data_IF_680348889055
#
_entry.id   IF_680348889055
#
_cell.length_a   1.000
_cell.length_b   1.000
_cell.length_c   1.000
_cell.angle_alpha   90.00
_cell.angle_beta   90.00
_cell.angle_gamma   90.00
#
_symmetry.space_group_name_H-M   'P 1'
#
loop_
_entity.id
_entity.type
_entity.pdbx_description
1 polymer ?
#
# COMPACT_ATOMS: atom_id res chain seq x y z
N UNK A 1 -23.04 -41.21 14.48
CA UNK A 1 -22.67 -42.03 14.58
C UNK A 1 -21.20 -41.07 14.88
N UNK A 2 -20.42 -42.07 15.95
CA UNK A 2 -19.33 -41.67 15.83
C UNK A 2 -18.32 -41.17 15.48
N UNK A 3 -17.75 -39.64 15.87
CA UNK A 3 -16.50 -39.23 15.32
C UNK A 3 -15.64 -39.67 15.71
N UNK A 4 -14.39 -39.07 14.62
CA UNK A 4 -12.80 -39.44 14.70
C UNK A 4 -12.28 -38.38 14.42
N UNK A 5 -11.26 -37.77 14.97
CA UNK A 5 -10.62 -36.48 14.75
C UNK A 5 -8.99 -37.31 14.46
N UNK A 6 -8.65 -36.83 13.67
CA UNK A 6 -7.20 -37.66 13.25
C UNK A 6 -5.62 -36.32 13.61
N UNK A 7 -4.83 -36.83 14.73
CA UNK A 7 -4.01 -36.33 15.49
C UNK A 7 -2.68 -36.57 14.70
N UNK A 8 -2.14 -35.63 14.31
CA UNK A 8 -0.81 -36.12 13.39
C UNK A 8 -0.12 -36.42 15.13
N UNK A 9 0.72 -37.19 15.09
CA UNK A 9 1.72 -37.31 15.89
C UNK A 9 3.12 -37.31 15.69
N UNK A 10 3.95 -36.28 15.72
CA UNK A 10 5.30 -36.00 15.30
C UNK A 10 6.37 -37.02 16.54
N UNK A 11 7.17 -37.72 16.23
CA UNK A 11 7.56 -39.11 17.14
C UNK A 11 9.15 -38.13 16.89
N UNK A 12 9.71 -37.70 18.43
CA UNK A 12 10.89 -36.83 18.79
C UNK A 12 11.97 -38.25 18.59
N UNK A 13 13.08 -38.23 17.65
CA UNK A 13 14.41 -38.95 17.63
C UNK A 13 15.61 -38.37 18.30
N UNK A 14 16.26 -39.37 19.03
CA UNK A 14 17.01 -38.74 20.21
C UNK A 14 18.65 -39.07 19.52
N UNK A 15 19.86 -38.66 19.82
CA UNK A 15 21.28 -38.41 19.87
C UNK A 15 21.86 -39.97 18.85
N UNK A 16 22.69 -39.62 18.45
CA UNK A 16 24.06 -40.61 18.14
C UNK A 16 25.12 -39.88 17.79
N UNK A 17 26.25 -39.79 18.76
CA UNK A 17 27.41 -39.22 18.69
C UNK A 17 28.77 -39.93 18.91
N UNK A 18 29.75 -39.87 17.89
CA UNK A 18 30.67 -40.98 18.24
C UNK A 18 31.82 -39.61 17.45
N UNK A 19 33.09 -40.14 17.90
CA UNK A 19 34.43 -39.20 17.94
C UNK A 19 35.92 -39.84 17.25
N UNK A 20 36.62 -38.98 16.74
CA UNK A 20 38.27 -39.57 15.76
C UNK A 20 38.14 -39.51 15.03
N UNK A 21 38.83 -39.49 14.08
CA UNK A 21 40.14 -38.91 14.85
C UNK A 21 41.86 -39.20 14.08
N UNK A 22 42.63 -38.41 13.62
CA UNK A 22 44.09 -38.44 13.21
C UNK A 22 43.73 -39.42 11.71
N UNK A 23 44.68 -39.38 10.75
CA UNK A 23 46.13 -38.38 10.32
C UNK A 23 47.37 -38.82 8.97
N UNK A 24 47.63 -38.14 8.36
CA UNK A 24 49.11 -37.19 8.80
C UNK A 24 48.89 -36.86 7.35
N UNK A 25 50.45 -36.48 6.99
CA UNK A 25 52.03 -36.19 7.47
C UNK A 25 52.30 -34.45 6.55
N UNK A 26 52.96 -34.02 7.18
CA UNK A 26 54.62 -33.33 6.52
C UNK A 26 54.49 -32.12 5.11
N UNK A 27 55.32 -31.54 6.00
CA UNK A 27 56.43 -30.99 5.81
C UNK A 27 56.47 -29.05 6.08
N UNK A 28 57.29 -28.90 7.11
CA UNK A 28 58.44 -28.61 7.94
C UNK A 28 59.67 -28.26 7.07
N UNK A 29 60.16 -26.76 7.27
CA UNK A 29 60.48 -26.06 7.75
C UNK A 29 60.69 -25.11 7.20
N UNK A 30 61.36 -23.53 7.68
CA UNK A 30 62.53 -22.93 8.54
C UNK A 30 62.29 -21.57 8.78
N UNK A 31 63.27 -21.20 9.71
CA UNK A 31 63.32 -19.58 10.17
C UNK A 31 64.10 -19.29 9.30
N UNK A 32 65.11 -17.97 9.35
CA UNK A 32 64.93 -16.79 10.24
C UNK A 32 65.13 -15.57 9.75
N UNK A 33 65.21 -14.37 10.53
CA UNK A 33 65.85 -13.28 11.11
C UNK A 33 65.61 -11.68 9.95
N UNK A 34 65.06 -10.61 10.76
CA UNK A 34 65.52 -9.66 10.45
C UNK A 34 65.41 -8.89 9.31
N UNK A 35 64.65 -7.50 9.31
CA UNK A 35 64.84 -6.15 9.98
C UNK A 35 63.78 -5.48 10.65
N UNK A 36 64.48 -3.87 10.98
CA UNK A 36 63.86 -3.49 11.96
C UNK A 36 63.61 -1.47 11.80
N UNK A 37 62.47 -1.64 11.86
CA UNK A 37 62.23 0.28 12.42
C UNK A 37 60.91 0.78 12.85
N UNK A 38 61.22 1.76 14.14
CA UNK A 38 60.02 1.83 14.66
C UNK A 38 60.39 3.29 13.90
N UNK A 39 59.24 4.70 14.03
CA UNK A 39 58.45 5.02 14.60
C UNK A 39 57.42 5.93 14.11
N UNK A 40 56.38 6.12 14.76
CA UNK A 40 55.48 7.10 15.85
C UNK A 40 56.05 8.85 15.23
N UNK A 41 55.14 9.96 15.73
CA UNK A 41 53.97 9.53 15.94
C UNK A 41 53.56 11.20 15.52
N UNK A 42 51.89 11.86 15.44
CA UNK A 42 51.56 13.19 15.64
C UNK A 42 51.28 14.04 14.63
N UNK A 43 50.11 15.40 14.67
CA UNK A 43 50.08 16.10 14.43
C UNK A 43 49.42 16.86 13.15
N UNK A 44 48.41 18.04 13.07
CA UNK A 44 47.92 18.63 12.68
C UNK A 44 48.75 20.05 12.14
N UNK A 45 48.91 21.29 11.66
CA UNK A 45 47.05 22.19 11.55
C UNK A 45 47.55 22.97 10.30
N UNK A 46 46.43 23.17 10.01
CA UNK A 46 45.72 24.24 8.83
C UNK A 46 46.66 24.58 7.78
N UNK A 47 45.67 25.52 6.61
CA UNK A 47 45.95 26.41 5.84
C UNK A 47 44.89 26.54 5.01
N UNK A 48 43.70 27.50 5.11
CA UNK A 48 43.64 28.22 4.96
C UNK A 48 43.42 28.80 3.25
N UNK A 49 42.22 28.68 2.40
CA UNK A 49 41.61 30.01 1.49
C UNK A 49 40.19 30.32 1.54
N UNK A 50 39.64 31.78 1.92
CA UNK A 50 38.40 32.09 1.92
C UNK A 50 37.88 33.21 1.07
N UNK A 51 36.86 33.08 0.67
CA UNK A 51 36.06 34.16 -0.10
C UNK A 51 34.86 33.23 -0.06
N UNK A 52 33.37 33.20 0.38
CA UNK A 52 32.97 35.10 1.15
C UNK A 52 32.33 35.96 -0.22
N UNK A 53 30.98 36.15 -0.10
CA UNK A 53 30.09 36.73 0.70
C UNK A 53 28.87 36.25 0.46
N UNK A 54 27.93 35.94 0.97
CA UNK A 54 27.26 36.79 2.27
C UNK A 54 26.69 38.20 1.97
N UNK A 55 25.48 39.14 2.18
CA UNK A 55 24.68 38.25 3.80
C UNK A 55 23.21 39.30 3.10
N UNK A 56 22.85 38.58 4.18
CA UNK A 56 21.12 39.14 4.70
C UNK A 56 20.67 40.52 4.32
N UNK A 57 19.43 40.77 4.77
CA UNK A 57 18.87 41.76 5.79
C UNK A 57 17.30 41.47 5.71
N UNK A 58 16.47 41.71 6.14
CA UNK A 58 15.08 41.88 6.81
C UNK A 58 14.70 43.19 6.08
N UNK A 59 13.10 43.40 6.08
CA UNK A 59 12.28 44.55 6.29
C UNK A 59 10.91 44.10 7.11
N UNK A 60 10.27 44.72 8.06
CA UNK A 60 8.47 44.56 8.36
C UNK A 60 8.16 45.39 7.94
N UNK A 61 6.62 45.34 8.11
CA UNK A 61 5.55 45.99 8.47
C UNK A 61 4.56 46.34 7.64
N UNK A 62 3.39 46.22 7.30
CA UNK A 62 2.23 46.82 7.42
C UNK A 62 1.70 47.92 6.44
N UNK A 63 0.17 48.14 5.64
CA UNK A 63 -0.76 48.40 6.43
C UNK A 63 -1.94 48.29 5.07
N UNK A 64 -3.32 48.49 6.26
CA UNK A 64 -4.35 48.04 5.40
C UNK A 64 -4.95 49.30 4.94
N UNK A 65 -5.98 48.89 3.66
CA UNK A 65 -6.78 49.74 3.54
C UNK A 65 -8.37 49.12 3.18
N UNK A 66 -9.22 49.27 3.56
CA UNK A 66 -10.69 48.74 3.09
C UNK A 66 -11.50 49.60 1.79
N UNK A 67 -12.33 48.75 0.88
CA UNK A 67 -13.48 49.57 0.15
C UNK A 67 -14.61 48.46 -0.28
N UNK A 68 -15.08 48.50 -0.79
CA UNK A 68 -16.80 47.95 -0.60
C UNK A 68 -17.43 47.74 -2.11
N UNK A 69 -18.07 47.10 -2.25
CA UNK A 69 -19.93 47.08 -2.38
C UNK A 69 -20.14 46.51 -4.36
N UNK A 70 -21.03 45.86 -3.85
CA UNK A 70 -21.79 45.32 -4.99
C UNK A 70 -21.54 45.66 -6.92
N UNK A 71 -21.76 44.21 -7.11
CA UNK A 71 -22.94 43.89 -8.17
C UNK A 71 -23.28 44.82 -9.41
N UNK A 72 -22.64 44.36 -10.67
CA UNK A 72 -24.09 44.39 -11.90
C UNK A 72 -23.63 43.12 -12.53
N UNK A 73 -24.85 42.99 -13.48
CA UNK A 73 -24.82 41.40 -13.64
C UNK A 73 -24.64 41.33 -15.40
N UNK A 74 -23.79 40.50 -16.38
CA UNK A 74 -23.69 40.80 -17.80
C UNK A 74 -24.28 39.28 -17.69
N UNK A 75 -25.06 39.13 -18.54
CA UNK A 75 -25.05 37.62 -19.20
C UNK A 75 -24.29 37.55 -20.69
N UNK A 76 -23.13 36.74 -20.63
CA UNK A 76 -22.74 36.22 -21.30
C UNK A 76 -22.89 34.86 -21.46
N UNK A 77 -23.58 33.86 -22.57
CA UNK A 77 -23.73 32.73 -22.27
C UNK A 77 -22.41 31.90 -23.21
N UNK A 78 -21.65 31.74 -22.59
CA UNK A 78 -20.39 30.83 -23.23
C UNK A 78 -21.02 28.97 -22.16
N UNK A 79 -20.76 28.20 -23.58
CA UNK A 79 -21.67 27.00 -23.41
C UNK A 79 -20.78 26.06 -22.61
N UNK A 80 -20.56 25.90 -21.64
CA UNK A 80 -20.28 24.73 -20.78
C UNK A 80 -20.71 23.68 -21.67
N UNK A 81 -19.36 22.74 -22.44
CA UNK A 81 -20.22 21.44 -22.43
C UNK A 81 -20.11 19.94 -21.38
N UNK A 82 -20.98 20.08 -21.03
CA UNK A 82 -21.15 18.70 -20.55
C UNK A 82 -20.48 17.61 -20.73
N UNK A 83 -19.64 17.39 -20.14
CA UNK A 83 -18.89 15.88 -20.12
C UNK A 83 -19.79 15.14 -20.10
N UNK A 84 -20.42 14.47 -21.54
CA UNK A 84 -21.56 13.60 -21.32
C UNK A 84 -20.96 11.98 -21.55
N UNK A 85 -19.97 11.94 -20.24
CA UNK A 85 -19.49 10.51 -20.29
C UNK A 85 -20.55 9.56 -19.55
N UNK A 86 -21.48 8.70 -20.70
CA UNK A 86 -22.38 7.96 -20.16
C UNK A 86 -21.96 6.92 -18.76
N UNK A 87 -22.33 7.61 -18.04
CA UNK A 87 -22.01 6.55 -16.69
C UNK A 87 -23.46 5.90 -16.36
N UNK A 88 -22.96 4.83 -16.37
CA UNK A 88 -24.42 3.51 -16.22
C UNK A 88 -24.32 3.56 -14.08
N UNK A 89 -25.58 4.40 -13.95
CA UNK A 89 -25.89 4.69 -12.64
C UNK A 89 -26.36 2.79 -12.06
N UNK A 90 -26.29 2.41 -11.59
CA UNK A 90 -26.56 0.44 -11.32
C UNK A 90 -27.16 0.66 -9.95
N UNK A 91 -27.26 1.77 -8.80
CA UNK A 91 -27.75 1.99 -7.44
C UNK A 91 -28.86 1.83 -7.31
N UNK A 92 -29.68 2.03 -8.24
CA UNK A 92 -31.38 2.19 -7.95
C UNK A 92 -31.69 0.79 -8.44
N UNK A 93 -30.74 -0.24 -9.13
CA UNK A 93 -31.14 -1.63 -9.42
C UNK A 93 -31.14 -2.72 -8.27
N UNK A 94 -29.83 -2.53 -7.56
CA UNK A 94 -29.50 -3.04 -6.21
C UNK A 94 -31.17 -3.63 -5.47
N UNK A 95 -30.73 -4.58 -4.89
CA UNK A 95 -32.05 -5.04 -4.06
C UNK A 95 -31.39 -4.69 -2.47
N UNK A 96 -30.28 -4.98 -2.42
CA UNK A 96 -29.62 -4.52 -0.97
C UNK A 96 -29.90 -2.68 -0.60
N UNK A 97 -30.50 -2.06 0.82
CA UNK A 97 -30.76 -0.82 0.74
C UNK A 97 -29.92 -0.28 -0.02
N UNK A 98 -29.80 0.91 -0.42
CA UNK A 98 -29.28 1.69 -1.24
C UNK A 98 -28.87 2.91 -0.25
N UNK A 99 -28.59 3.18 1.06
CA UNK A 99 -27.66 3.76 2.06
C UNK A 99 -26.67 2.29 2.50
N UNK A 100 -26.34 1.34 2.13
CA UNK A 100 -25.62 0.27 2.11
C UNK A 100 -25.00 -0.01 0.98
N UNK A 101 -25.19 0.37 -0.13
CA UNK A 101 -24.52 0.32 -1.61
C UNK A 101 -23.62 1.22 -1.35
N UNK A 102 -22.39 0.58 -1.93
CA UNK A 102 -21.36 2.01 -2.08
C UNK A 102 -20.41 1.66 -3.79
N UNK A 103 -19.99 2.47 -4.60
CA UNK A 103 -20.27 1.92 -6.02
C UNK A 103 -19.37 3.54 -6.39
N UNK A 104 -18.03 3.00 -7.55
CA UNK A 104 -17.10 4.36 -7.85
C UNK A 104 -18.24 5.52 -8.35
N UNK A 105 -17.37 6.43 -8.48
CA UNK A 105 -18.11 7.86 -8.92
C UNK A 105 -16.87 8.22 -10.16
N UNK A 106 -15.59 7.61 -10.05
CA UNK A 106 -14.54 7.95 -10.63
C UNK A 106 -13.81 6.27 -11.52
N UNK A 107 -13.60 6.18 -12.57
CA UNK A 107 -13.17 5.55 -13.44
C UNK A 107 -12.03 6.11 -14.17
N UNK A 108 -10.86 5.01 -14.57
CA UNK A 108 -9.85 5.81 -15.40
C UNK A 108 -9.83 5.57 -16.48
N UNK A 109 -11.30 5.32 -17.44
CA UNK A 109 -11.92 5.16 -19.13
C UNK A 109 -13.42 5.74 -18.84
N UNK A 110 -13.48 6.27 -20.33
CA UNK A 110 -14.73 6.89 -20.78
C UNK A 110 -15.61 5.95 -20.95
N UNK A 111 -16.66 6.18 -20.82
CA UNK A 111 -17.81 5.18 -20.96
C UNK A 111 -18.32 4.22 -20.15
N UNK A 112 -18.22 3.65 -18.90
CA UNK A 112 -18.30 2.36 -18.59
C UNK A 112 -19.15 1.57 -18.17
N UNK A 113 -19.39 0.67 -18.71
CA UNK A 113 -20.46 -0.54 -18.60
C UNK A 113 -20.41 -1.06 -17.18
N UNK A 114 -21.63 -1.38 -16.64
CA UNK A 114 -22.09 -1.64 -15.34
C UNK A 114 -22.84 -3.16 -15.28
N UNK A 115 -22.60 -4.02 -14.38
CA UNK A 115 -23.47 -5.56 -14.43
C UNK A 115 -23.16 -5.75 -12.91
N UNK A 116 -24.25 -6.11 -12.15
CA UNK A 116 -24.70 -7.27 -11.51
C UNK A 116 -24.18 -8.39 -11.61
N UNK A 117 -23.52 -9.12 -10.87
CA UNK A 117 -22.65 -11.08 -10.66
C UNK A 117 -23.50 -10.93 -9.65
N UNK A 118 -23.33 -10.40 -8.31
CA UNK A 118 -24.60 -11.02 -7.49
C UNK A 118 -25.27 -9.76 -7.04
N UNK A 119 -26.62 -10.15 -7.02
CA UNK A 119 -27.33 -8.80 -6.62
C UNK A 119 -28.78 -9.62 -5.60
N UNK A 120 -28.46 -9.48 -4.43
CA UNK A 120 -29.54 -9.87 -2.96
C UNK A 120 -29.56 -9.09 -1.80
N UNK A 121 -30.37 -8.94 -0.99
CA UNK A 121 -30.93 -8.35 -0.10
C UNK A 121 -29.47 -7.88 0.95
N UNK A 122 -28.88 -8.72 1.17
CA UNK A 122 -27.53 -8.83 2.18
C UNK A 122 -25.87 -8.77 1.49
N UNK A 123 -26.03 -8.62 0.08
CA UNK A 123 -24.99 -8.36 -0.63
C UNK A 123 -25.04 -8.22 -2.34
N UNK A 124 -23.97 -7.79 -2.54
CA UNK A 124 -23.94 -7.31 -4.43
C UNK A 124 -22.76 -7.45 -4.78
N UNK A 125 -22.08 -7.98 -5.71
CA UNK A 125 -21.14 -7.56 -6.95
C UNK A 125 -21.55 -6.90 -7.89
N UNK A 126 -20.74 -5.99 -8.19
CA UNK A 126 -20.68 -4.76 -9.59
C UNK A 126 -19.28 -5.16 -10.47
N UNK A 127 -19.58 -5.77 -11.86
CA UNK A 127 -18.23 -6.01 -12.32
C UNK A 127 -18.80 -4.69 -12.78
N UNK A 128 -17.30 -4.24 -13.27
CA UNK A 128 -17.25 -2.47 -14.30
C UNK A 128 -16.70 -3.15 -15.64
N UNK A 129 -16.73 -2.98 -16.87
CA UNK A 129 -15.91 -3.14 -18.00
C UNK A 129 -15.88 -1.85 -18.84
N UNK A 130 -15.21 -1.65 -20.28
CA UNK A 130 -15.17 -0.53 -20.87
C UNK A 130 -16.10 -0.98 -22.01
N UNK A 131 -15.98 0.22 -23.00
CA UNK A 131 -16.61 0.29 -24.45
C UNK A 131 -16.50 -1.39 -25.38
N UNK A 132 -15.65 -1.85 -24.90
CA UNK A 132 -15.46 -3.18 -25.33
C UNK A 132 -15.18 -4.84 -24.80
N UNK A 133 -15.31 -4.42 -23.75
CA UNK A 133 -15.91 -5.87 -22.73
C UNK A 133 -14.72 -6.02 -21.71
N UNK A 134 -13.38 -5.20 -22.03
CA UNK A 134 -12.16 -5.43 -20.83
C UNK A 134 -13.19 -4.77 -19.54
N UNK A 135 -12.21 -5.69 -18.46
CA UNK A 135 -12.58 -5.47 -17.22
C UNK A 135 -11.85 -4.90 -16.66
N UNK A 136 -12.50 -3.43 -16.03
CA UNK A 136 -11.91 -2.79 -14.92
C UNK A 136 -11.63 -3.34 -13.74
N UNK A 137 -12.83 -3.60 -12.83
CA UNK A 137 -12.73 -3.67 -11.95
C UNK A 137 -13.75 -4.28 -11.13
N UNK A 138 -13.92 -5.31 -10.11
CA UNK A 138 -15.45 -5.53 -9.31
C UNK A 138 -15.33 -4.65 -8.06
N UNK A 139 -16.35 -4.37 -8.18
CA UNK A 139 -16.77 -3.52 -6.51
C UNK A 139 -18.18 -4.62 -5.58
N UNK A 140 -17.59 -4.90 -4.46
CA UNK A 140 -18.86 -5.89 -3.75
C UNK A 140 -18.77 -5.18 -2.32
N UNK A 141 -19.99 -5.72 -1.79
CA UNK A 141 -20.64 -5.31 -0.60
C UNK A 141 -21.46 -6.30 -0.09
N UNK A 142 -21.05 -6.84 1.33
CA UNK A 142 -22.03 -7.54 2.62
C UNK A 142 -22.24 -7.47 3.79
N UNK A 143 -23.36 -7.54 3.90
CA UNK A 143 -23.96 -7.52 5.06
C UNK A 143 -23.41 -9.07 6.38
N UNK A 144 -23.09 -8.59 7.35
CA UNK A 144 -22.66 -9.92 8.03
C UNK A 144 -23.88 -9.71 9.68
N UNK A 145 -23.62 -10.47 10.08
CA UNK A 145 -24.65 -10.58 11.79
C UNK A 145 -24.34 -9.49 12.56
N UNK A 146 -23.07 -9.13 12.73
CA UNK A 146 -22.61 -7.92 13.69
C UNK A 146 -21.18 -7.44 13.49
N UNK A 147 -20.94 -6.43 13.63
CA UNK A 147 -19.38 -6.05 13.54
C UNK A 147 -18.28 -6.90 13.36
N UNK A 148 -18.29 -8.40 14.80
CA UNK A 148 -16.89 -8.65 14.74
C UNK A 148 -17.05 -9.99 14.49
N UNK A 149 -18.44 -10.79 13.51
CA UNK A 149 -17.89 -11.10 12.32
C UNK A 149 -17.20 -10.66 10.89
N UNK A 150 -17.87 -9.15 11.00
CA UNK A 150 -17.70 -8.86 9.68
C UNK A 150 -16.12 -8.42 9.73
N UNK A 151 -15.64 -8.04 10.53
CA UNK A 151 -14.22 -8.29 10.72
C UNK A 151 -13.38 -9.49 10.81
N UNK A 152 -13.69 -10.34 11.15
CA UNK A 152 -13.41 -12.07 11.15
C UNK A 152 -13.46 -12.55 9.47
N UNK A 153 -14.34 -12.05 8.72
CA UNK A 153 -14.78 -12.20 7.84
C UNK A 153 -13.88 -11.65 6.70
N UNK A 154 -13.16 -10.72 6.97
CA UNK A 154 -12.17 -9.20 6.21
C UNK A 154 -10.84 -10.38 6.48
N UNK A 155 -10.80 -10.68 7.63
CA UNK A 155 -9.51 -10.96 8.25
C UNK A 155 -9.14 -12.02 7.22
N UNK A 156 -10.23 -13.27 7.60
CA UNK A 156 -10.20 -14.78 6.88
C UNK A 156 -9.83 -14.59 5.30
N UNK A 157 -10.42 -13.40 4.79
CA UNK A 157 -10.11 -13.31 3.48
C UNK A 157 -8.90 -12.77 3.20
N UNK A 158 -8.52 -11.92 3.40
CA UNK A 158 -7.10 -10.98 3.79
C UNK A 158 -5.75 -11.78 4.18
N UNK A 159 -5.84 -13.10 4.22
CA UNK A 159 -4.62 -14.08 5.34
C UNK A 159 -4.02 -14.27 4.13
N UNK A 160 -4.01 -14.07 3.06
CA UNK A 160 -2.61 -13.85 2.22
C UNK A 160 -1.91 -12.75 2.07
N UNK A 161 -2.36 -11.76 2.63
CA UNK A 161 -2.04 -10.34 2.45
C UNK A 161 -1.13 -10.33 3.56
N UNK A 162 0.37 -10.47 3.40
CA UNK A 162 1.69 -10.75 5.15
C UNK A 162 2.06 -8.55 5.32
N UNK A 163 1.43 -8.40 6.23
CA UNK A 163 1.98 -7.18 6.82
C UNK A 163 3.39 -7.26 7.21
N UNK A 164 4.33 -6.51 7.19
CA UNK A 164 5.36 -6.32 7.57
C UNK A 164 5.69 -5.43 8.78
N UNK A 165 5.71 -6.23 9.89
CA UNK A 165 6.10 -5.89 11.36
C UNK A 165 7.27 -4.16 11.18
N UNK A 166 6.61 -3.29 11.90
CA UNK A 166 7.46 -2.00 12.14
C UNK A 166 9.12 -2.83 12.77
N UNK A 167 9.98 -2.41 12.04
CA UNK A 167 11.29 -2.63 12.52
C UNK A 167 12.24 -1.16 12.30
N UNK A 168 13.52 -1.68 13.00
CA UNK A 168 14.67 -0.18 12.46
C UNK A 168 15.98 -0.76 11.15
N UNK A 169 15.62 -1.34 11.17
CA UNK A 169 16.55 -2.36 10.35
C UNK A 169 16.33 -2.06 8.24
N UNK A 170 14.73 -1.37 8.39
CA UNK A 170 14.30 -1.37 6.92
C UNK A 170 13.13 -0.59 7.03
N UNK A 171 13.48 0.46 7.67
CA UNK A 171 12.97 1.93 7.31
C UNK A 171 12.82 2.84 6.63
N UNK A 172 12.01 3.20 6.24
CA UNK A 172 11.64 4.34 5.10
C UNK A 172 10.94 5.18 4.96
N UNK A 173 11.35 6.59 5.32
CA UNK A 173 10.20 7.86 5.29
C UNK A 173 9.54 7.78 4.17
N UNK A 174 8.44 7.46 4.28
CA UNK A 174 7.34 7.80 3.12
C UNK A 174 6.92 9.36 3.11
N UNK A 175 7.60 10.18 3.63
CA UNK A 175 6.77 11.70 3.93
C UNK A 175 5.84 11.81 4.95
N UNK A 176 5.19 12.98 5.35
CA UNK A 176 4.19 13.33 6.20
C UNK A 176 4.00 12.95 7.41
N UNK A 177 5.08 12.09 7.87
CA UNK A 177 5.25 11.15 9.44
C UNK A 177 5.35 10.45 9.23
N UNK A 178 4.67 9.24 8.16
CA UNK A 178 4.39 7.96 7.72
C UNK A 178 5.86 7.06 6.98
N UNK A 179 5.79 6.23 8.00
CA UNK A 179 7.37 5.31 7.88
C UNK A 179 6.69 3.93 7.72
N UNK A 180 7.17 3.13 6.29
CA UNK A 180 6.82 2.16 5.73
C UNK A 180 8.48 0.82 6.20
N UNK A 181 8.21 -0.44 6.09
CA UNK A 181 9.06 -1.03 6.49
C UNK A 181 8.69 -2.31 5.45
N UNK A 182 10.23 -2.84 4.98
CA UNK A 182 10.63 -4.00 4.48
C UNK A 182 10.91 -5.26 4.73
N UNK A 183 10.16 -6.16 4.17
CA UNK A 183 10.88 -7.51 4.57
C UNK A 183 10.90 -8.67 3.08
N UNK A 184 11.96 -9.06 2.91
CA UNK A 184 12.56 -9.90 1.61
C UNK A 184 13.24 -11.41 2.01
N UNK A 185 12.21 -12.45 1.47
CA UNK A 185 12.56 -13.88 2.41
C UNK A 185 11.65 -15.03 0.55
N UNK A 186 12.85 -16.11 1.15
CA UNK A 186 12.52 -16.85 0.14
C UNK A 186 12.22 -16.67 -1.41
N UNK A 187 12.28 -15.60 -2.58
CA UNK A 187 12.01 -14.93 -3.31
C UNK A 187 11.14 -14.32 -3.42
N UNK A 188 10.45 -13.68 -2.47
CA UNK A 188 9.28 -12.66 -2.17
C UNK A 188 9.89 -11.38 -1.52
N UNK A 189 9.65 -10.33 -1.84
CA UNK A 189 9.50 -9.19 -0.87
C UNK A 189 8.31 -8.35 -0.80
N UNK A 190 8.10 -7.90 0.32
CA UNK A 190 7.21 -7.40 1.25
C UNK A 190 7.30 -5.54 1.45
N UNK A 191 6.47 -4.69 1.36
CA UNK A 191 6.41 -3.50 1.78
C UNK A 191 5.22 -2.94 2.47
N UNK A 192 5.10 -2.62 3.95
CA UNK A 192 4.16 -2.56 4.68
C UNK A 192 4.16 -1.06 5.07
N UNK A 193 2.73 -0.39 5.50
CA UNK A 193 2.62 0.95 6.40
C UNK A 193 1.07 1.21 6.89
N UNK A 194 1.17 1.54 7.93
CA UNK A 194 0.21 2.33 8.11
C UNK A 194 -0.63 3.50 7.81
N UNK A 195 -1.91 3.65 7.78
CA UNK A 195 -2.58 5.26 7.63
C UNK A 195 -3.97 5.53 8.33
N UNK A 196 -3.63 5.56 9.40
CA UNK A 196 -4.82 5.81 10.65
C UNK A 196 -5.49 4.89 10.89
N UNK A 197 -6.36 4.22 10.09
CA UNK A 197 -6.87 2.76 10.02
C UNK A 197 -6.80 1.46 8.97
N UNK A 198 -5.50 2.26 7.70
CA UNK A 198 -5.63 1.35 6.73
C UNK A 198 -4.36 0.78 6.78
N UNK A 199 -4.14 -0.48 6.76
CA UNK A 199 -2.68 -1.46 5.96
C UNK A 199 -2.58 -1.48 5.02
N UNK A 200 -1.50 -1.09 4.32
CA UNK A 200 -1.16 -1.30 2.96
C UNK A 200 0.08 -2.26 3.01
N UNK A 201 0.15 -2.91 2.03
CA UNK A 201 0.98 -4.08 1.93
C UNK A 201 1.12 -4.23 0.37
N UNK A 202 2.38 -3.90 -0.63
CA UNK A 202 3.05 -4.34 -1.85
C UNK A 202 3.72 -5.99 -1.83
N UNK A 203 3.23 -6.40 -2.45
CA UNK A 203 4.06 -7.64 -2.51
C UNK A 203 4.23 -7.38 -4.00
N UNK A 204 5.91 -8.07 -4.12
CA UNK A 204 6.71 -8.56 -5.44
C UNK A 204 7.88 -9.82 -5.00
N UNK A 205 8.34 -10.25 -6.59
CA UNK A 205 9.00 -10.93 -6.38
C UNK A 205 10.47 -10.24 -5.82
N UNK A 206 11.80 -10.65 -5.43
CA UNK A 206 12.56 -9.73 -5.06
C UNK A 206 13.53 -9.66 -6.58
N UNK A 207 12.99 -10.74 -6.92
CA UNK A 207 14.49 -10.61 -8.51
C UNK A 207 14.05 -9.72 -9.38
N UNK A 208 12.75 -9.32 -9.48
CA UNK A 208 12.32 -7.73 -9.70
C UNK A 208 12.49 -6.17 -9.64
N UNK A 209 12.92 -6.41 -8.48
CA UNK A 209 14.49 -5.17 -7.83
C UNK A 209 13.12 -3.92 -7.78
N UNK A 210 11.78 -4.16 -7.45
CA UNK A 210 10.96 -3.84 -7.47
C UNK A 210 10.91 -2.19 -6.45
N UNK A 211 11.46 -1.00 -6.69
CA UNK A 211 10.63 0.48 -6.03
C UNK A 211 9.65 0.62 -5.02
N UNK A 212 9.47 -0.79 -4.25
CA UNK A 212 7.69 -0.47 -3.37
C UNK A 212 7.89 0.85 -2.46
N UNK A 213 9.10 1.36 -1.79
CA UNK A 213 8.90 2.38 -0.95
C UNK A 213 8.44 3.79 -1.92
N UNK A 214 9.01 3.99 -3.59
CA UNK A 214 8.95 5.46 -4.26
C UNK A 214 7.01 4.47 -5.59
N UNK A 215 6.89 3.13 -4.86
CA UNK A 215 5.25 3.21 -5.06
C UNK A 215 4.65 4.06 -4.29
N UNK A 216 4.97 3.72 -2.69
CA UNK A 216 4.13 4.04 -1.47
C UNK A 216 4.52 5.63 -0.96
N UNK A 217 5.27 6.04 -1.69
CA UNK A 217 5.66 7.62 -1.55
C UNK A 217 4.71 8.15 -2.49
N UNK A 218 4.31 7.64 -3.49
CA UNK A 218 2.79 8.18 -4.27
C UNK A 218 1.52 7.58 -3.73
N UNK A 219 1.38 6.81 -3.27
CA UNK A 219 -0.13 6.85 -2.53
C UNK A 219 0.01 7.39 -1.56
N UNK A 220 0.73 7.34 -0.67
CA UNK A 220 1.07 8.58 0.87
C UNK A 220 0.85 10.13 0.37
N UNK A 221 1.58 10.72 -0.76
CA UNK A 221 1.43 11.68 -0.99
C UNK A 221 0.20 12.18 -2.17
N UNK A 222 -0.47 11.02 -2.52
CA UNK A 222 -1.95 11.12 -3.00
C UNK A 222 -3.23 11.16 -1.96
N UNK A 223 -2.86 10.25 -0.90
CA UNK A 223 -4.19 10.28 0.01
C UNK A 223 -4.03 11.23 1.11
N UNK A 224 -3.66 12.21 1.79
CA UNK A 224 -2.69 13.43 2.29
C UNK A 224 -4.23 14.28 1.71
N UNK A 225 -4.44 14.49 0.42
CA UNK A 225 -5.50 15.63 -0.33
C UNK A 225 -6.39 14.73 -0.32
N UNK A 226 -6.68 13.13 -0.93
CA UNK A 226 -7.66 12.17 -0.72
C UNK A 226 -7.76 10.84 0.24
N UNK A 227 -8.59 11.78 1.04
CA UNK A 227 -9.27 10.82 2.06
C UNK A 227 -9.76 9.17 1.32
N UNK A 228 -9.40 7.80 2.42
CA UNK A 228 -10.16 6.92 2.09
C UNK A 228 -11.34 7.11 2.81
N UNK A 229 -12.23 6.07 2.42
CA UNK A 229 -13.64 5.54 3.26
C UNK A 229 -12.70 5.44 4.71
N UNK A 230 -13.56 6.08 5.94
CA UNK A 230 -12.93 5.87 7.00
C UNK A 230 -13.90 4.39 7.75
N UNK A 231 -12.45 3.50 7.86
CA UNK A 231 -13.21 2.07 8.45
C UNK A 231 -13.86 2.11 9.71
N UNK A 232 -14.76 1.14 10.00
CA UNK A 232 -15.32 1.17 11.64
C UNK A 232 -14.07 0.73 12.58
N UNK A 233 -12.95 -0.71 12.33
CA UNK A 233 -12.14 -0.96 12.84
C UNK A 233 -10.84 -0.69 12.00
N UNK A 234 -10.87 -1.72 10.66
CA UNK A 234 -9.79 -1.67 9.82
C UNK A 234 -10.03 -1.33 8.61
N UNK A 235 -9.38 -1.54 7.95
CA UNK A 235 -9.13 -1.76 6.33
C UNK A 235 -7.57 -1.80 5.70
N UNK A 236 -7.51 -2.47 4.72
CA UNK A 236 -6.40 -3.10 4.19
C UNK A 236 -6.40 -2.83 2.54
N UNK A 237 -5.48 -2.42 2.15
CA UNK A 237 -4.95 -2.29 0.65
C UNK A 237 -3.69 -3.13 0.09
N UNK A 238 -3.64 -4.38 -0.46
CA UNK A 238 -3.01 -5.57 -0.61
C UNK A 238 -2.90 -5.19 -2.19
N UNK A 239 -1.89 -5.13 -3.02
CA UNK A 239 -0.74 -4.62 -4.28
C UNK A 239 -0.03 -5.75 -4.39
N UNK A 240 -0.42 -7.04 -5.50
CA UNK A 240 0.44 -7.93 -5.41
C UNK A 240 0.93 -8.09 -6.84
N UNK A 241 2.18 -7.85 -6.87
CA UNK A 241 2.88 -7.26 -8.19
C UNK A 241 3.39 -8.80 -8.97
N UNK A 242 2.77 -9.01 -9.91
CA UNK A 242 3.31 -10.54 -11.08
C UNK A 242 4.69 -10.36 -11.40
N UNK A 243 5.35 -11.34 -12.02
CA UNK A 243 6.46 -11.37 -12.01
C UNK A 243 6.85 -10.46 -13.60
N UNK A 244 7.43 -10.08 -13.14
CA UNK A 244 8.30 -8.59 -13.75
C UNK A 244 7.76 -6.94 -13.75
N UNK A 245 6.89 -7.19 -12.79
CA UNK A 245 6.17 -6.13 -12.26
C UNK A 245 5.30 -5.05 -13.28
N UNK A 246 4.70 -5.23 -14.52
CA UNK A 246 4.20 -4.63 -15.44
C UNK A 246 2.99 -5.03 -15.67
N UNK A 247 2.11 -6.30 -14.75
CA UNK A 247 0.85 -6.93 -14.17
C UNK A 247 0.66 -6.24 -12.10
N UNK A 248 -0.39 -6.57 -12.00
CA UNK A 248 -0.60 -6.15 -10.53
C UNK A 248 -1.76 -6.79 -10.34
N UNK A 249 -2.69 -7.25 -9.34
CA UNK A 249 -3.70 -7.90 -8.98
C UNK A 249 -3.76 -6.24 -7.31
N UNK A 250 -4.81 -5.67 -7.56
CA UNK A 250 -4.77 -4.91 -6.11
C UNK A 250 -6.66 -5.48 -5.68
N UNK A 251 -6.32 -5.49 -4.28
CA UNK A 251 -7.59 -6.13 -3.48
C UNK A 251 -7.40 -5.37 -2.13
N UNK A 252 -8.75 -4.12 -2.10
CA UNK A 252 -9.01 -3.23 -1.17
C UNK A 252 -10.09 -3.44 -0.72
N UNK A 253 -10.12 -4.00 1.09
CA UNK A 253 -11.17 -4.30 1.86
C UNK A 253 -11.32 -2.98 2.69
N UNK A 254 -12.43 -2.60 3.24
CA UNK A 254 -12.67 -1.94 4.50
C UNK A 254 -13.75 -2.26 5.24
N UNK A 255 -14.21 -2.66 6.53
CA UNK A 255 -15.02 -2.95 7.52
C UNK A 255 -15.84 -1.19 7.61
N UNK A 256 -17.21 -1.30 7.56
CA UNK A 256 -18.28 -0.08 8.23
C UNK A 256 -19.26 -0.98 8.86
N UNK A 257 -19.21 -0.75 10.36
CA UNK A 257 -20.24 -1.72 10.75
C UNK A 257 -20.38 -2.57 10.79
N UNK A 258 -21.62 -3.37 10.34
CA UNK A 258 -21.67 -5.23 10.32
C UNK A 258 -21.50 -5.44 8.77
N UNK A 259 -21.05 -4.58 8.22
CA UNK A 259 -20.78 -4.82 6.38
C UNK A 259 -19.17 -4.61 6.36
N UNK A 260 -18.82 -5.48 4.99
CA UNK A 260 -17.80 -4.95 4.32
C UNK A 260 -18.08 -4.79 3.43
N UNK A 261 -16.84 -4.11 2.49
CA UNK A 261 -16.70 -3.43 0.90
C UNK A 261 -15.59 -3.59 0.72
N UNK A 262 -15.06 -3.92 -0.63
CA UNK A 262 -14.26 -4.91 -1.17
C UNK A 262 -14.30 -4.34 -2.98
N UNK A 263 -13.11 -3.77 -2.95
CA UNK A 263 -12.73 -3.38 -4.57
C UNK A 263 -11.81 -4.16 -4.65
N UNK A 264 -12.06 -5.17 -6.31
CA UNK A 264 -10.78 -5.59 -6.61
C UNK A 264 -10.58 -5.31 -8.21
N UNK A 265 -9.68 -4.97 -8.99
CA UNK A 265 -8.88 -4.79 -10.00
C UNK A 265 -7.69 -5.10 -9.80
N UNK A 266 -7.12 -5.06 -11.68
CA UNK A 266 -5.95 -5.58 -12.15
C UNK A 266 -5.10 -3.82 -12.47
N UNK A 267 -6.15 -2.97 -12.38
CA UNK A 267 -5.62 -1.25 -12.45
C UNK A 267 -4.30 -0.83 -11.61
N UNK A 268 -3.49 -0.44 -11.89
CA UNK A 268 -2.31 0.75 -10.89
C UNK A 268 -2.90 0.85 -10.14
N UNK A 269 -2.26 0.89 -8.62
CA UNK A 269 -2.97 0.98 -7.51
C UNK A 269 -3.67 2.34 -6.77
N UNK A 270 -3.20 3.19 -7.91
CA UNK A 270 -3.37 4.80 -7.74
C UNK A 270 -4.68 5.27 -8.39
N UNK A 271 -5.21 3.85 -9.35
CA UNK A 271 -6.32 4.38 -9.75
C UNK A 271 -7.28 3.32 -9.18
N UNK A 272 -6.83 2.57 -8.48
CA UNK A 272 -7.94 1.35 -7.36
C UNK A 272 -8.28 2.21 -6.27
N UNK A 273 -7.06 3.14 -5.89
CA UNK A 273 -7.23 4.44 -4.86
C UNK A 273 -8.25 5.38 -5.60
N UNK A 274 -8.06 5.82 -5.97
CA UNK A 274 -8.61 6.90 -6.87
C UNK A 274 -10.31 6.11 -7.28
N UNK A 275 -10.79 5.16 -7.35
CA UNK A 275 -12.29 4.49 -7.49
C UNK A 275 -12.94 4.58 -5.94
N UNK A 276 -11.88 3.95 -4.97
CA UNK A 276 -11.93 3.59 -3.66
C UNK A 276 -12.45 4.97 -2.98
N UNK A 277 -11.83 5.73 -3.19
CA UNK A 277 -11.92 7.47 -2.77
C UNK A 277 -13.22 8.20 -3.65
N UNK A 278 -13.63 7.69 -4.73
CA UNK A 278 -14.51 8.34 -5.42
C UNK A 278 -16.00 7.80 -4.93
N UNK A 279 -15.89 6.68 -3.95
CA UNK A 279 -17.06 5.77 -3.66
C UNK A 279 -18.76 6.78 -3.09
N UNK A 280 -19.53 6.30 -3.30
CA UNK A 280 -20.60 7.15 -3.04
C UNK A 280 -21.90 6.09 -3.11
#
# INVERSE_FOLDING_TARGET
>A
MKNLSYKYLITAGVCGALLAGCSSSSTETDQDAASSSQVEVSQSMDSTSSMSSESSAESTSSQESTTSSSSQEVSSSSSEKKNDSSKTDVTSEAKMNQDAVLLPTYFPTDGVNAAFETNKEEAYTVNYTDRQGNKIVDVSGTIYTDADTALEKMEDKMNGAVSVEPNQETDEDLGHGITGYGEGAAGNQYFSWEEGKWDFTIHSLTQDEMDAPGIAKKVVGYLEEHALPAPSEKGMVYMDYQQGGDDVDVEIMWQKEDRVYELHTSQVPLEALKMVVSMK
#
